data_IF_964821068974
#
_entry.id   IF_964821068974
#
_cell.length_a   1.000
_cell.length_b   1.000
_cell.length_c   1.000
_cell.angle_alpha   90.00
_cell.angle_beta   90.00
_cell.angle_gamma   90.00
#
_symmetry.space_group_name_H-M   'P 1'
#
loop_
_entity.id
_entity.type
_entity.pdbx_description
1 polymer ?
#
# COMPACT_ATOMS: atom_id res chain seq x y z
N UNK A 1 -22.96 38.09 3.29
CA UNK A 1 -22.98 38.30 2.35
C UNK A 1 -21.42 38.04 1.28
N UNK A 2 -21.40 37.08 0.48
CA UNK A 2 -20.49 36.54 -0.27
C UNK A 2 -21.13 36.58 -1.02
N UNK A 3 -20.26 37.42 -1.97
CA UNK A 3 -20.36 37.01 -4.11
C UNK A 3 -19.81 35.86 -4.73
N UNK A 4 -20.47 34.81 -5.52
CA UNK A 4 -19.73 34.13 -6.44
C UNK A 4 -19.21 34.62 -7.21
N UNK A 5 -18.04 34.16 -7.48
CA UNK A 5 -17.21 34.12 -8.41
C UNK A 5 -17.32 33.50 -9.89
N UNK A 6 -17.82 33.94 -10.52
CA UNK A 6 -18.06 33.10 -11.66
C UNK A 6 -16.93 32.63 -12.86
N UNK A 7 -16.48 31.55 -12.77
CA UNK A 7 -14.89 31.37 -13.46
C UNK A 7 -15.73 30.80 -14.91
N UNK A 8 -15.75 32.39 -15.55
CA UNK A 8 -15.64 32.17 -17.32
C UNK A 8 -14.65 30.88 -17.96
N UNK A 9 -15.11 29.54 -18.30
CA UNK A 9 -14.44 28.69 -19.21
C UNK A 9 -14.02 29.14 -20.34
N UNK A 10 -12.79 29.63 -21.04
CA UNK A 10 -12.54 29.91 -21.94
C UNK A 10 -12.52 28.70 -22.84
N UNK A 11 -13.58 28.44 -23.75
CA UNK A 11 -13.05 26.63 -24.64
C UNK A 11 -12.44 27.74 -26.10
N UNK A 12 -11.26 27.57 -26.51
CA UNK A 12 -10.58 27.85 -27.37
C UNK A 12 -10.88 26.89 -28.08
N UNK A 13 -11.77 27.63 -29.49
CA UNK A 13 -11.86 26.91 -30.60
C UNK A 13 -10.79 26.71 -31.50
N UNK A 14 -10.51 26.21 -31.59
CA UNK A 14 -9.28 25.56 -32.67
C UNK A 14 -9.68 25.87 -34.19
N UNK A 15 -9.47 26.96 -34.25
CA UNK A 15 -10.11 26.93 -35.88
C UNK A 15 -9.37 25.91 -36.98
N UNK A 16 -9.92 24.94 -37.33
CA UNK A 16 -9.76 24.32 -38.74
C UNK A 16 -9.20 24.88 -39.98
N UNK A 17 -8.04 24.71 -40.39
CA UNK A 17 -7.90 25.72 -41.95
C UNK A 17 -8.52 24.77 -42.61
N UNK A 18 -9.32 24.95 -43.13
CA UNK A 18 -10.21 24.14 -44.36
C UNK A 18 -8.87 23.65 -45.11
N UNK A 19 -8.57 22.36 -45.68
CA UNK A 19 -7.63 22.04 -46.69
C UNK A 19 -8.26 21.97 -47.91
N UNK A 20 -7.84 22.76 -48.75
CA UNK A 20 -8.75 23.22 -50.24
C UNK A 20 -8.87 21.65 -51.14
N UNK A 21 -9.97 21.78 -51.48
CA UNK A 21 -10.52 20.42 -52.31
C UNK A 21 -9.82 20.37 -53.97
N UNK A 22 -8.94 19.27 -54.36
CA UNK A 22 -8.81 19.28 -55.69
C UNK A 22 -9.84 19.58 -56.35
N UNK A 23 -9.30 20.31 -57.73
CA UNK A 23 -10.74 20.38 -58.53
C UNK A 23 -11.39 19.22 -59.14
N UNK A 24 -12.71 19.34 -58.96
CA UNK A 24 -13.78 18.19 -59.13
C UNK A 24 -13.15 17.90 -61.12
N UNK A 25 -12.74 16.70 -61.33
CA UNK A 25 -13.28 16.32 -62.71
C UNK A 25 -14.38 15.52 -62.63
N UNK A 26 -15.55 15.96 -63.17
CA UNK A 26 -16.84 15.60 -62.95
C UNK A 26 -16.37 13.51 -63.81
N UNK A 27 -16.59 13.00 -62.88
CA UNK A 27 -17.33 11.88 -62.73
C UNK A 27 -18.19 11.46 -62.07
N UNK A 28 -19.63 11.71 -62.70
CA UNK A 28 -20.62 11.44 -60.95
C UNK A 28 -20.38 9.95 -61.14
N UNK A 29 -20.04 9.64 -59.79
CA UNK A 29 -19.75 8.49 -59.55
C UNK A 29 -20.94 7.81 -58.08
N UNK A 30 -21.86 8.13 -58.55
CA UNK A 30 -23.82 8.12 -58.43
C UNK A 30 -24.17 6.90 -58.87
N UNK A 31 -22.99 6.03 -59.73
CA UNK A 31 -23.37 4.79 -59.88
C UNK A 31 -23.23 3.70 -59.39
N UNK A 32 -21.90 3.68 -58.09
CA UNK A 32 -21.37 2.63 -58.12
C UNK A 32 -22.65 1.83 -56.85
N UNK A 33 -22.64 3.04 -55.80
CA UNK A 33 -23.40 2.33 -54.73
C UNK A 33 -25.15 2.44 -55.63
N UNK A 34 -25.15 2.72 -56.32
CA UNK A 34 -26.61 2.25 -56.46
C UNK A 34 -27.17 0.92 -57.10
N UNK A 35 -27.93 -0.21 -57.20
CA UNK A 35 -28.56 -0.90 -57.81
C UNK A 35 -27.64 -1.88 -56.89
N UNK A 36 -27.23 -3.20 -57.76
CA UNK A 36 -26.73 -4.43 -56.81
C UNK A 36 -25.46 -4.61 -56.98
N UNK A 37 -24.59 -3.72 -57.21
CA UNK A 37 -23.08 -3.93 -57.52
C UNK A 37 -22.28 -3.45 -55.77
N UNK A 38 -22.88 -2.21 -55.69
CA UNK A 38 -21.52 -1.88 -54.52
C UNK A 38 -22.36 -1.54 -53.16
N UNK A 39 -24.02 -2.09 -53.08
CA UNK A 39 -25.16 -1.46 -51.78
C UNK A 39 -24.79 -1.94 -50.88
N UNK A 40 -24.14 -2.40 -50.76
CA UNK A 40 -23.50 -2.91 -48.92
C UNK A 40 -22.49 -1.87 -48.40
N UNK A 41 -21.50 -1.06 -49.13
CA UNK A 41 -20.94 -0.24 -48.90
C UNK A 41 -21.43 1.00 -48.31
N UNK A 42 -22.96 1.65 -49.27
CA UNK A 42 -23.10 2.31 -48.94
C UNK A 42 -24.25 2.18 -47.66
N UNK A 43 -24.62 0.96 -47.45
CA UNK A 43 -25.30 0.51 -46.21
C UNK A 43 -24.56 0.76 -44.71
N UNK A 44 -23.21 0.66 -45.04
CA UNK A 44 -22.04 0.85 -43.54
C UNK A 44 -22.45 1.87 -42.38
N UNK A 45 -22.95 1.80 -41.47
CA UNK A 45 -22.92 2.46 -40.19
C UNK A 45 -22.09 4.17 -40.42
N UNK A 46 -20.99 3.96 -39.95
CA UNK A 46 -19.94 4.89 -40.29
C UNK A 46 -18.93 5.08 -41.48
N UNK A 47 -19.38 5.42 -42.82
CA UNK A 47 -19.02 5.91 -43.81
C UNK A 47 -17.69 6.83 -44.00
N UNK A 48 -16.59 6.27 -44.72
CA UNK A 48 -15.70 7.54 -44.81
C UNK A 48 -16.15 8.26 -45.52
N UNK A 49 -15.35 9.91 -45.66
CA UNK A 49 -16.52 10.93 -46.06
C UNK A 49 -16.27 10.83 -47.59
N UNK A 50 -15.23 10.08 -48.15
CA UNK A 50 -14.95 10.25 -49.42
C UNK A 50 -16.09 9.23 -50.11
N UNK A 51 -16.37 7.89 -49.44
CA UNK A 51 -17.44 6.85 -49.76
C UNK A 51 -18.78 7.77 -49.73
N UNK A 52 -19.06 8.16 -48.75
CA UNK A 52 -20.45 8.91 -48.34
C UNK A 52 -20.59 10.19 -49.35
N UNK A 53 -19.96 10.67 -49.91
CA UNK A 53 -19.71 11.54 -51.22
C UNK A 53 -19.83 10.74 -52.40
N UNK A 54 -19.80 9.68 -52.60
CA UNK A 54 -19.49 8.76 -53.82
C UNK A 54 -18.44 9.24 -54.83
N UNK A 55 -17.24 9.31 -54.06
CA UNK A 55 -15.84 9.70 -54.34
C UNK A 55 -15.27 8.77 -54.45
N UNK A 56 -15.79 7.83 -55.11
CA UNK A 56 -14.52 6.31 -55.34
C UNK A 56 -13.23 6.82 -55.82
N UNK A 57 -12.99 7.39 -57.01
CA UNK A 57 -12.07 7.38 -57.76
C UNK A 57 -10.92 8.73 -57.07
N UNK A 58 -11.21 8.76 -55.55
CA UNK A 58 -10.13 9.69 -54.71
C UNK A 58 -9.04 9.08 -54.44
N UNK A 59 -9.84 7.31 -54.51
CA UNK A 59 -8.58 5.87 -54.16
C UNK A 59 -8.62 5.56 -54.72
N UNK A 60 -9.21 5.05 -56.30
CA UNK A 60 -9.32 3.86 -57.35
C UNK A 60 -9.20 4.36 -58.42
N UNK A 61 -8.48 4.05 -59.50
CA UNK A 61 -7.94 4.38 -60.44
C UNK A 61 -8.65 3.31 -61.58
N UNK A 62 -8.74 3.81 -62.34
CA UNK A 62 -9.60 2.98 -63.68
C UNK A 62 -10.83 3.47 -64.38
N UNK A 63 -10.95 2.54 -65.43
CA UNK A 63 -12.19 3.24 -66.40
C UNK A 63 -13.66 1.89 -65.66
N UNK A 64 -14.71 2.53 -65.78
CA UNK A 64 -16.11 2.05 -65.57
C UNK A 64 -16.54 1.29 -66.94
N UNK A 65 -16.23 1.56 -68.02
CA UNK A 65 -16.03 0.17 -68.91
C UNK A 65 -15.57 -0.82 -68.99
N UNK A 66 -14.54 -0.55 -68.65
CA UNK A 66 -13.24 -1.99 -68.17
C UNK A 66 -13.60 -2.79 -67.10
N UNK A 67 -14.22 -2.06 -65.71
CA UNK A 67 -14.32 -2.58 -65.25
C UNK A 67 -15.70 -4.06 -64.66
N UNK A 68 -16.91 -3.30 -65.31
CA UNK A 68 -17.83 -4.14 -65.36
C UNK A 68 -18.23 -5.27 -66.77
N UNK A 69 -17.05 -4.93 -67.58
CA UNK A 69 -16.75 -6.18 -68.87
C UNK A 69 -15.36 -7.28 -68.03
N UNK A 70 -14.93 -6.41 -67.15
CA UNK A 70 -14.19 -7.55 -66.75
C UNK A 70 -14.36 -8.36 -65.42
N UNK A 71 -15.68 -8.63 -64.84
CA UNK A 71 -16.29 -9.19 -64.18
C UNK A 71 -15.47 -8.74 -62.64
N UNK A 72 -15.85 -7.10 -62.49
CA UNK A 72 -15.42 -6.33 -61.25
C UNK A 72 -13.81 -6.17 -61.46
N UNK A 73 -12.95 -6.22 -62.48
CA UNK A 73 -11.47 -5.85 -62.20
C UNK A 73 -11.46 -4.85 -63.72
N UNK A 74 -10.44 -3.85 -63.27
CA UNK A 74 -10.82 -2.90 -63.64
C UNK A 74 -10.11 -1.79 -62.64
N UNK A 75 -10.39 -1.61 -61.83
CA UNK A 75 -9.66 -0.56 -60.92
C UNK A 75 -8.65 -1.21 -59.60
N UNK A 76 -7.74 -0.17 -59.43
CA UNK A 76 -6.58 -0.19 -58.71
C UNK A 76 -6.40 0.73 -57.69
N UNK A 77 -5.71 0.78 -56.92
CA UNK A 77 -5.40 1.79 -56.00
C UNK A 77 -4.51 2.36 -56.70
N UNK A 78 -4.64 4.06 -56.33
CA UNK A 78 -3.89 5.30 -56.94
C UNK A 78 -3.11 5.45 -56.65
N UNK A 79 -2.43 4.98 -54.99
CA UNK A 79 -1.36 4.72 -54.10
C UNK A 79 -1.30 3.83 -53.48
N UNK A 80 -0.01 3.08 -52.71
CA UNK A 80 0.19 2.52 -51.89
C UNK A 80 0.88 2.53 -50.30
N UNK A 81 -0.42 1.54 -49.55
CA UNK A 81 0.01 2.49 -48.86
C UNK A 81 -0.46 3.23 -47.68
N UNK A 82 0.17 4.25 -46.79
CA UNK A 82 -0.05 5.31 -46.47
C UNK A 82 -0.11 6.59 -47.16
N UNK A 83 0.64 6.38 -48.34
CA UNK A 83 1.01 7.29 -49.17
C UNK A 83 -0.66 7.92 -49.82
N UNK A 84 -1.58 6.74 -50.13
CA UNK A 84 -2.87 6.97 -50.15
C UNK A 84 -4.10 7.68 -49.17
N UNK A 85 -3.36 7.38 -48.13
CA UNK A 85 -4.19 8.60 -47.30
C UNK A 85 -3.75 9.47 -46.85
N UNK A 86 -2.44 10.11 -46.96
CA UNK A 86 -2.09 11.27 -47.22
C UNK A 86 -2.20 12.35 -48.04
N UNK A 87 -2.90 11.93 -49.34
CA UNK A 87 -3.51 12.77 -49.75
C UNK A 87 -4.68 13.81 -49.33
N UNK A 88 -5.01 13.23 -48.67
CA UNK A 88 -6.28 14.07 -47.76
C UNK A 88 -5.79 13.99 -46.43
N UNK A 89 -4.71 13.23 -45.81
CA UNK A 89 -5.03 12.92 -44.28
C UNK A 89 -3.47 13.19 -43.40
N UNK A 90 -3.05 14.16 -42.46
CA UNK A 90 -2.11 14.19 -41.86
C UNK A 90 -1.63 13.11 -41.41
N UNK A 91 -1.17 12.29 -41.90
CA UNK A 91 -0.44 10.86 -41.08
C UNK A 91 0.29 10.83 -40.13
N UNK A 92 0.32 9.95 -39.26
CA UNK A 92 1.04 9.93 -37.89
C UNK A 92 2.18 9.65 -38.35
N UNK A 93 3.63 9.43 -37.67
CA UNK A 93 4.62 9.03 -37.74
C UNK A 93 5.49 10.61 -37.25
N UNK A 94 5.89 11.32 -36.80
CA UNK A 94 6.04 12.13 -35.82
C UNK A 94 7.05 12.34 -34.88
N UNK A 95 6.42 11.69 -33.93
CA UNK A 95 6.62 11.47 -32.54
C UNK A 95 7.87 10.38 -32.15
N UNK A 96 8.55 10.64 -30.96
CA UNK A 96 9.45 9.75 -30.67
C UNK A 96 9.16 7.62 -30.94
N UNK A 97 8.47 7.39 -30.82
CA UNK A 97 7.50 6.29 -30.74
C UNK A 97 6.88 5.63 -31.78
N UNK A 98 6.42 5.51 -32.99
CA UNK A 98 5.74 5.00 -34.02
C UNK A 98 5.39 3.99 -33.89
N UNK A 99 3.67 3.48 -33.86
CA UNK A 99 3.63 1.62 -33.43
C UNK A 99 3.75 1.54 -35.33
N UNK A 100 4.35 0.12 -34.97
CA UNK A 100 5.40 -0.66 -36.29
C UNK A 100 4.15 -0.23 -37.71
N UNK A 101 2.79 -1.21 -37.36
CA UNK A 101 1.91 -0.94 -38.67
C UNK A 101 1.60 0.79 -39.33
N UNK A 102 1.77 1.23 -38.34
CA UNK A 102 1.74 3.09 -39.07
C UNK A 102 3.14 3.44 -39.17
N UNK A 103 4.09 2.89 -38.78
CA UNK A 103 5.38 3.44 -39.30
C UNK A 103 5.99 2.55 -40.76
N UNK A 104 4.95 1.75 -41.02
CA UNK A 104 5.24 0.54 -42.23
C UNK A 104 3.68 0.75 -43.36
N UNK A 105 2.94 2.16 -43.04
CA UNK A 105 2.11 2.70 -43.65
C UNK A 105 0.50 1.47 -43.69
N UNK A 106 0.50 0.61 -42.45
CA UNK A 106 -0.54 -0.20 -43.36
C UNK A 106 -1.94 -0.05 -41.83
N UNK A 107 -2.51 1.14 -42.58
CA UNK A 107 -3.37 1.60 -42.12
C UNK A 107 -4.69 0.82 -41.90
N UNK A 108 -4.81 0.12 -43.11
CA UNK A 108 -5.67 -0.95 -43.09
C UNK A 108 -5.97 -2.11 -42.15
N UNK A 109 -5.09 -2.60 -41.95
CA UNK A 109 -5.04 -3.40 -40.62
C UNK A 109 -5.58 -3.12 -39.37
N UNK A 110 -6.27 -1.84 -39.13
CA UNK A 110 -6.54 -1.34 -38.09
C UNK A 110 -8.27 -0.60 -38.33
N UNK A 111 -8.31 0.16 -39.88
CA UNK A 111 -9.43 1.16 -40.39
C UNK A 111 -9.32 0.38 -41.32
N UNK A 112 -10.75 0.31 -41.46
CA UNK A 112 -12.02 -0.52 -42.88
C UNK A 112 -12.14 0.94 -43.88
N UNK A 113 -11.82 1.33 -45.04
CA UNK A 113 -11.05 2.03 -45.70
C UNK A 113 -12.73 3.08 -46.59
N UNK A 114 -13.49 1.68 -46.78
CA UNK A 114 -14.69 2.20 -46.92
C UNK A 114 -16.35 2.37 -46.17
N UNK A 115 -15.73 1.80 -44.98
CA UNK A 115 -16.47 2.60 -43.72
C UNK A 115 -16.99 0.83 -42.46
N UNK A 116 -17.34 1.53 -41.39
CA UNK A 116 -17.20 0.46 -40.45
C UNK A 116 -18.32 0.31 -39.68
N UNK A 117 -18.90 -0.39 -38.66
CA UNK A 117 -19.63 -0.88 -38.12
C UNK A 117 -19.19 0.43 -36.68
N UNK A 118 -18.05 0.70 -36.22
CA UNK A 118 -17.22 1.17 -35.22
C UNK A 118 -16.94 2.68 -35.42
N UNK A 119 -16.83 3.77 -34.21
CA UNK A 119 -16.28 5.25 -34.86
C UNK A 119 -15.03 4.70 -35.07
N UNK A 120 -14.49 5.86 -35.87
CA UNK A 120 -12.99 6.37 -36.60
C UNK A 120 -12.37 5.50 -37.52
N UNK A 121 -13.71 4.48 -38.31
CA UNK A 121 -13.39 3.30 -39.04
C UNK A 121 -12.83 2.00 -39.13
N UNK A 122 -13.08 1.71 -37.58
CA UNK A 122 -12.68 0.57 -36.52
C UNK A 122 -13.07 -0.24 -37.17
N UNK A 123 -12.41 -1.54 -36.92
CA UNK A 123 -13.11 -2.83 -37.87
C UNK A 123 -14.07 -3.70 -36.42
N UNK A 124 -13.63 -2.87 -35.73
CA UNK A 124 -14.22 -3.62 -34.43
C UNK A 124 -14.67 -2.52 -33.42
N UNK A 125 -16.33 -2.12 -33.05
CA UNK A 125 -16.79 -1.21 -31.99
C UNK A 125 -16.98 -1.43 -30.81
N UNK A 126 -16.83 -0.43 -30.21
CA UNK A 126 -16.53 -0.64 -28.04
C UNK A 126 -15.09 -1.38 -28.09
N UNK A 127 -15.39 -2.93 -27.60
CA UNK A 127 -14.45 -3.50 -27.07
C UNK A 127 -13.04 -3.39 -28.41
N UNK A 128 -12.15 -2.95 -27.98
CA UNK A 128 -10.97 -3.16 -29.03
C UNK A 128 -9.83 -4.24 -28.44
N UNK A 129 -10.36 -5.02 -27.50
CA UNK A 129 -9.22 -6.19 -27.38
C UNK A 129 -9.02 -7.14 -28.63
N UNK A 130 -10.46 -7.66 -29.19
CA UNK A 130 -9.85 -8.32 -30.47
C UNK A 130 -9.06 -7.82 -31.45
N UNK A 131 -9.33 -6.39 -31.90
CA UNK A 131 -8.39 -5.91 -32.80
C UNK A 131 -7.16 -5.81 -32.52
N UNK A 132 -7.02 -5.70 -31.31
CA UNK A 132 -4.73 -5.17 -30.54
C UNK A 132 -4.46 -6.85 -30.43
N UNK A 133 -5.16 -7.90 -29.84
CA UNK A 133 -4.83 -9.45 -29.63
C UNK A 133 -4.45 -9.99 -30.60
N UNK A 134 -5.65 -9.37 -31.97
CA UNK A 134 -5.17 -10.28 -32.91
C UNK A 134 -3.35 -10.35 -33.88
N UNK A 135 -2.74 -9.57 -33.19
CA UNK A 135 -1.01 -9.13 -33.39
C UNK A 135 -0.41 -9.44 -31.49
N UNK A 136 -0.90 -9.25 -30.61
CA UNK A 136 -0.27 -8.55 -29.63
C UNK A 136 -0.68 -10.13 -28.44
N UNK A 137 0.05 -10.84 -27.54
CA UNK A 137 0.38 -11.43 -26.68
C UNK A 137 -1.03 -11.63 -25.81
N UNK A 138 -1.81 -12.63 -25.58
CA UNK A 138 -2.95 -12.46 -25.08
C UNK A 138 -2.63 -12.72 -23.47
N UNK A 139 -1.34 -13.34 -23.18
CA UNK A 139 -1.45 -14.11 -21.57
C UNK A 139 -1.35 -12.69 -20.81
N UNK A 140 -0.93 -11.63 -21.04
CA UNK A 140 -1.05 -10.98 -19.94
C UNK A 140 -2.92 -10.43 -19.28
N UNK A 141 -3.69 -10.89 -20.55
CA UNK A 141 -4.92 -10.30 -20.26
C UNK A 141 -6.10 -11.15 -20.13
N UNK A 142 -5.49 -12.82 -19.87
CA UNK A 142 -5.94 -13.68 -19.40
C UNK A 142 -5.82 -14.19 -17.97
N UNK A 143 -5.54 -13.19 -17.26
CA UNK A 143 -5.40 -13.19 -16.07
C UNK A 143 -6.82 -13.13 -14.65
N UNK A 144 -7.09 -13.52 -13.62
CA UNK A 144 -7.57 -13.91 -12.37
C UNK A 144 -8.56 -11.94 -12.42
N UNK A 145 -7.72 -11.06 -12.50
CA UNK A 145 -8.21 -10.24 -12.05
C UNK A 145 -7.57 -9.22 -13.42
N UNK A 146 -8.22 -8.63 -13.83
CA UNK A 146 -8.04 -7.41 -15.14
C UNK A 146 -8.63 -5.93 -14.19
N UNK A 147 -7.22 -4.97 -14.81
CA UNK A 147 -7.67 -3.30 -14.71
C UNK A 147 -9.22 -3.03 -15.38
N UNK A 148 -10.02 -2.37 -14.90
CA UNK A 148 -10.96 -2.19 -15.25
C UNK A 148 -11.33 -1.76 -16.78
N UNK A 149 -10.04 -0.85 -17.13
CA UNK A 149 -10.06 -0.46 -18.83
C UNK A 149 -9.22 -2.06 -19.68
N UNK A 150 -8.94 -2.48 -18.89
CA UNK A 150 -8.39 -3.57 -19.83
C UNK A 150 -9.78 -4.47 -20.03
N UNK A 151 -10.28 -5.02 -18.68
CA UNK A 151 -11.64 -5.73 -19.28
C UNK A 151 -12.64 -5.76 -19.84
N UNK A 152 -12.67 -3.93 -19.95
CA UNK A 152 -13.63 -3.17 -21.20
C UNK A 152 -12.49 -3.18 -22.90
N UNK A 153 -11.80 -3.82 -22.84
CA UNK A 153 -11.02 -3.72 -24.39
C UNK A 153 -10.40 -2.26 -24.46
N UNK A 154 -10.21 -1.21 -23.45
CA UNK A 154 -10.07 -0.12 -23.83
C UNK A 154 -8.77 -0.19 -23.69
N UNK A 155 -7.64 -0.49 -24.52
CA UNK A 155 -6.40 -0.13 -25.00
C UNK A 155 -5.60 1.30 -24.88
N UNK A 156 -6.57 1.80 -25.71
CA UNK A 156 -6.61 3.27 -26.03
C UNK A 156 -7.05 4.10 -25.30
N UNK A 157 -7.30 3.76 -23.27
CA UNK A 157 -7.07 4.10 -22.39
C UNK A 157 -5.59 5.02 -21.68
N UNK A 158 -5.15 3.93 -22.10
CA UNK A 158 -3.77 4.52 -21.84
C UNK A 158 -2.33 4.40 -23.27
N UNK A 159 -2.97 3.81 -24.15
CA UNK A 159 -1.94 3.67 -25.16
C UNK A 159 -2.22 4.77 -26.45
N UNK A 160 -1.35 5.00 -27.18
CA UNK A 160 -1.64 5.88 -28.08
C UNK A 160 -1.48 4.57 -29.66
N UNK A 161 -2.73 4.25 -30.21
CA UNK A 161 -2.12 3.37 -31.22
C UNK A 161 -1.71 3.81 -32.40
N UNK A 162 -1.34 5.45 -32.43
CA UNK A 162 -0.65 5.31 -33.59
C UNK A 162 0.48 5.97 -33.40
N UNK A 163 0.79 7.13 -32.04
CA UNK A 163 2.47 7.79 -31.96
C UNK A 163 2.15 8.12 -30.75
N UNK A 164 3.58 8.45 -30.17
CA UNK A 164 3.56 8.36 -28.75
C UNK A 164 5.21 8.87 -28.84
N UNK A 165 5.15 10.00 -27.69
CA UNK A 165 6.51 10.54 -27.26
C UNK A 165 7.04 9.91 -26.05
N UNK A 166 6.00 8.82 -25.59
CA UNK A 166 6.74 8.35 -24.09
C UNK A 166 7.07 6.32 -24.87
N UNK A 167 7.84 6.12 -23.90
CA UNK A 167 7.79 4.39 -23.99
C UNK A 167 6.47 3.68 -24.21
N UNK A 168 6.35 2.64 -25.06
CA UNK A 168 5.21 1.38 -25.13
C UNK A 168 3.96 2.52 -25.38
N UNK A 169 4.08 3.43 -26.27
CA UNK A 169 3.14 4.39 -27.04
C UNK A 169 2.30 5.02 -25.94
N UNK A 170 2.84 4.96 -24.60
CA UNK A 170 1.50 5.29 -23.88
C UNK A 170 0.97 7.00 -23.90
N UNK A 171 -0.07 7.39 -23.78
CA UNK A 171 -0.47 8.63 -23.53
C UNK A 171 -0.27 9.44 -22.86
N UNK A 172 0.34 9.02 -21.59
CA UNK A 172 1.36 9.97 -20.29
C UNK A 172 2.72 9.24 -19.72
N UNK A 173 3.42 9.95 -19.05
CA UNK A 173 4.89 9.37 -18.29
C UNK A 173 4.23 8.93 -17.21
N UNK A 174 4.66 7.79 -16.42
CA UNK A 174 4.77 8.06 -15.02
C UNK A 174 3.53 7.42 -14.26
N UNK A 175 3.25 8.56 -13.34
CA UNK A 175 2.28 8.42 -12.66
C UNK A 175 1.16 9.30 -12.83
N UNK A 176 1.60 10.14 -13.75
CA UNK A 176 0.77 11.03 -14.66
C UNK A 176 -0.47 10.41 -14.97
N UNK A 177 -0.26 9.11 -15.83
CA UNK A 177 -1.47 8.42 -17.14
C UNK A 177 -2.02 7.47 -15.49
N UNK A 178 -1.53 7.04 -14.82
CA UNK A 178 -2.55 6.25 -13.62
C UNK A 178 -3.51 7.49 -12.61
N UNK A 179 -2.51 8.76 -12.51
CA UNK A 179 -3.31 9.47 -11.32
C UNK A 179 -4.57 10.47 -12.11
N UNK A 180 -4.28 10.44 -13.71
CA UNK A 180 -5.54 11.16 -14.13
C UNK A 180 -6.75 10.34 -14.16
N UNK A 181 -6.94 9.21 -13.90
CA UNK A 181 -8.35 8.33 -13.84
C UNK A 181 -8.52 8.51 -11.87
N UNK A 182 -6.83 8.12 -11.27
CA UNK A 182 -7.49 7.87 -10.09
C UNK A 182 -7.01 9.15 -8.82
N UNK A 183 -8.01 10.15 -9.43
CA UNK A 183 -7.79 11.42 -9.40
C UNK A 183 -8.21 11.40 -7.13
N UNK A 184 -8.50 10.87 -6.65
CA UNK A 184 -9.32 10.87 -5.33
C UNK A 184 -8.21 9.55 -4.45
N UNK A 185 -7.10 8.98 -4.93
CA UNK A 185 -5.88 8.63 -4.95
C UNK A 185 -4.76 9.63 -4.81
N UNK A 186 -4.99 10.65 -5.74
CA UNK A 186 -3.70 11.96 -6.03
C UNK A 186 -4.14 12.41 -4.78
N UNK A 187 -5.51 12.84 -4.55
CA UNK A 187 -5.99 14.20 -3.20
C UNK A 187 -5.26 13.62 -2.44
N UNK A 188 -5.66 12.35 -1.62
CA UNK A 188 -5.41 11.51 -0.68
C UNK A 188 -3.62 11.64 -0.37
N UNK A 189 -3.30 11.47 -1.61
CA UNK A 189 -1.27 10.81 -1.24
C UNK A 189 -0.59 12.52 -1.11
N UNK A 190 -1.57 13.77 -1.86
CA UNK A 190 -0.85 15.35 -1.55
C UNK A 190 -0.87 15.83 -0.10
N UNK A 191 -2.18 15.09 0.45
CA UNK A 191 -2.74 15.40 1.61
C UNK A 191 -1.59 14.95 2.92
N UNK A 192 -1.01 13.41 2.70
CA UNK A 192 -0.61 12.53 3.30
C UNK A 192 0.74 12.89 4.15
N UNK A 193 1.01 12.71 5.25
CA UNK A 193 2.22 13.41 5.67
C UNK A 193 3.32 12.42 5.52
N UNK A 194 3.27 11.04 5.45
CA UNK A 194 3.95 10.63 4.63
C UNK A 194 3.60 9.39 3.65
N UNK A 195 4.58 9.47 2.62
CA UNK A 195 3.99 8.82 1.75
C UNK A 195 5.44 8.07 1.48
N UNK A 196 5.19 6.67 0.72
CA UNK A 196 6.11 5.75 0.33
C UNK A 196 7.14 5.98 -0.63
N UNK A 197 8.07 5.64 0.11
CA UNK A 197 8.99 6.21 -1.52
C UNK A 197 8.62 6.02 -2.50
N UNK A 198 8.52 4.41 -3.01
CA UNK A 198 8.32 4.23 -4.41
C UNK A 198 7.23 5.21 -5.15
N UNK A 199 6.54 5.81 -4.85
CA UNK A 199 5.24 6.51 -5.15
C UNK A 199 5.95 7.61 -5.64
N UNK A 200 6.89 8.30 -4.42
CA UNK A 200 7.62 9.81 -4.91
C UNK A 200 8.57 9.33 -5.91
N UNK A 201 9.13 8.25 -6.01
CA UNK A 201 9.91 7.99 -7.43
C UNK A 201 8.74 7.41 -8.37
N UNK A 202 7.62 7.53 -8.49
CA UNK A 202 7.11 7.14 -9.88
C UNK A 202 6.72 6.03 -10.38
N UNK A 203 6.80 4.75 -9.34
CA UNK A 203 7.27 3.13 -9.47
C UNK A 203 5.76 2.80 -8.93
N UNK A 204 4.78 3.04 -9.36
CA UNK A 204 3.35 1.95 -9.16
C UNK A 204 3.63 0.98 -9.92
N UNK A 205 4.10 0.29 -10.78
CA UNK A 205 3.74 -1.03 -11.39
C UNK A 205 5.57 -1.31 -10.95
N UNK A 206 6.17 -0.80 -10.22
CA UNK A 206 6.72 -2.03 -9.33
C UNK A 206 5.72 -2.87 -8.80
N UNK A 207 4.60 -2.32 -8.05
CA UNK A 207 4.09 -3.56 -7.06
C UNK A 207 2.95 -3.77 -8.38
N UNK A 208 2.14 -2.80 -9.10
CA UNK A 208 0.89 -3.24 -9.70
C UNK A 208 1.46 -3.80 -11.01
N UNK A 209 0.77 -5.13 -11.77
CA UNK A 209 0.13 -4.82 -13.21
C UNK A 209 -0.78 -4.26 -13.61
N UNK A 210 -0.57 -3.43 -14.79
CA UNK A 210 -1.22 -2.69 -14.82
C UNK A 210 -2.52 -3.03 -16.13
N UNK A 211 -2.27 -4.51 -16.76
CA UNK A 211 -2.82 -4.99 -17.49
C UNK A 211 -3.44 -5.85 -16.61
N UNK A 212 -3.39 -6.96 -15.61
CA UNK A 212 -3.81 -7.80 -15.00
C UNK A 212 -3.10 -8.38 -13.86
N UNK A 213 -3.25 -9.37 -13.11
CA UNK A 213 -2.52 -10.24 -11.94
C UNK A 213 -3.42 -11.26 -11.27
N UNK A 214 -2.93 -12.36 -11.15
CA UNK A 214 -3.71 -13.53 -10.21
C UNK A 214 -3.79 -12.84 -8.69
N UNK A 215 -3.61 -11.87 -8.72
CA UNK A 215 -3.32 -11.28 -6.95
C UNK A 215 -4.05 -10.01 -7.14
N UNK A 216 -5.25 -10.24 -5.85
CA UNK A 216 -5.77 -8.97 -5.79
C UNK A 216 -5.50 -7.70 -5.91
N UNK A 217 -5.76 -6.61 -6.21
CA UNK A 217 -5.35 -5.40 -6.15
C UNK A 217 -4.26 -5.05 -7.88
N UNK A 218 -4.42 -6.29 -8.36
CA UNK A 218 -3.24 -5.99 -9.30
C UNK A 218 -1.73 -6.24 -8.97
N UNK A 219 -1.50 -6.81 -7.80
CA UNK A 219 0.19 -7.12 -6.72
C UNK A 219 0.45 -8.17 -8.32
N UNK A 220 1.61 -7.74 -8.75
CA UNK A 220 2.76 -8.79 -9.28
C UNK A 220 2.83 -9.69 -8.30
N UNK A 221 2.96 -9.74 -7.22
CA UNK A 221 3.38 -11.01 -6.31
C UNK A 221 2.21 -10.98 -5.11
N UNK A 222 2.41 -12.07 -4.41
CA UNK A 222 1.49 -12.36 -3.13
C UNK A 222 1.91 -11.62 -1.76
N UNK A 223 1.22 -11.09 -0.89
CA UNK A 223 2.13 -10.67 0.27
C UNK A 223 2.44 -11.83 1.63
N UNK A 224 3.80 -12.13 2.06
CA UNK A 224 4.43 -10.33 1.81
C UNK A 224 5.59 -10.70 1.23
N UNK A 225 6.02 -11.27 0.03
CA UNK A 225 6.15 -11.76 -1.07
C UNK A 225 7.27 -10.36 -1.44
N UNK A 226 5.84 -9.76 -1.93
CA UNK A 226 6.12 -8.41 -2.96
C UNK A 226 6.69 -7.45 -2.19
N UNK A 227 6.56 -7.21 -0.55
CA UNK A 227 7.33 -6.31 0.11
C UNK A 227 8.67 -6.65 0.66
N UNK A 228 8.71 -8.14 1.20
CA UNK A 228 10.11 -8.55 1.32
C UNK A 228 11.31 -8.23 0.11
N UNK A 229 10.74 -8.55 -1.06
CA UNK A 229 11.41 -8.00 -1.81
C UNK A 229 12.22 -6.55 -1.73
N UNK A 230 11.93 -5.77 -1.39
CA UNK A 230 12.67 -4.56 -1.25
C UNK A 230 13.05 -4.76 0.61
N UNK A 231 12.27 -4.83 1.34
CA UNK A 231 12.50 -4.67 2.90
C UNK A 231 13.64 -6.42 3.23
N UNK A 232 14.29 -6.64 3.20
CA UNK A 232 15.03 -8.09 2.69
C UNK A 232 15.03 -8.06 4.38
N UNK A 233 15.91 -7.08 5.34
CA UNK A 233 15.88 -7.45 6.55
C UNK A 233 14.66 -7.77 7.57
N UNK A 234 13.87 -6.86 7.07
CA UNK A 234 12.11 -7.85 7.93
C UNK A 234 11.72 -8.61 7.34
N UNK A 235 11.83 -9.14 6.02
CA UNK A 235 12.03 -10.34 5.33
C UNK A 235 12.60 -11.54 6.11
N UNK A 236 13.54 -11.35 6.00
CA UNK A 236 15.07 -12.59 6.75
C UNK A 236 14.69 -12.41 8.59
N UNK A 237 14.05 -11.45 9.13
CA UNK A 237 14.09 -11.11 10.67
C UNK A 237 12.61 -11.90 10.79
N UNK A 238 12.05 -12.32 9.89
CA UNK A 238 10.58 -12.37 10.39
C UNK A 238 10.76 -14.14 10.15
N UNK A 239 11.73 -14.73 9.14
CA UNK A 239 12.04 -16.18 9.45
C UNK A 239 12.86 -16.45 10.30
N UNK A 240 13.64 -15.85 10.97
CA UNK A 240 14.88 -16.48 12.01
C UNK A 240 14.27 -16.28 13.08
N UNK A 241 12.99 -15.55 13.90
CA UNK A 241 12.63 -15.01 14.83
C UNK A 241 12.16 -16.37 15.61
N UNK A 242 11.86 -16.57 16.73
CA UNK A 242 11.49 -17.48 17.36
C UNK A 242 10.05 -17.68 17.93
N UNK A 243 9.69 -16.60 17.60
CA UNK A 243 7.90 -15.96 18.31
C UNK A 243 7.54 -15.17 16.66
N UNK A 244 6.68 -15.42 15.57
CA UNK A 244 6.71 -14.40 14.63
C UNK A 244 5.18 -13.55 15.63
N UNK A 245 5.10 -12.17 15.18
CA UNK A 245 3.99 -12.10 15.25
C UNK A 245 2.35 -12.55 14.06
N UNK A 246 1.67 -12.95 14.66
CA UNK A 246 0.45 -13.81 13.72
C UNK A 246 0.16 -12.99 12.50
N UNK A 247 -0.44 -11.97 12.86
CA UNK A 247 -0.48 -10.78 11.69
C UNK A 247 0.56 -10.65 10.45
N UNK A 248 1.40 -10.60 10.66
CA UNK A 248 2.51 -10.72 9.84
C UNK A 248 2.69 -11.87 8.86
N UNK A 249 2.49 -13.00 9.64
CA UNK A 249 2.88 -14.01 8.92
C UNK A 249 2.09 -14.59 8.36
N UNK A 250 -0.13 -14.42 8.94
CA UNK A 250 -1.10 -14.57 8.30
C UNK A 250 -2.15 -13.85 7.55
N UNK A 251 -2.91 -13.78 7.20
CA UNK A 251 -3.89 -12.67 6.79
C UNK A 251 -3.43 -11.67 5.99
N UNK A 252 -3.90 -10.30 5.93
CA UNK A 252 -3.35 -9.25 5.55
C UNK A 252 -1.63 -8.96 5.29
N UNK A 253 -0.86 -9.95 6.05
CA UNK A 253 0.16 -9.78 5.94
C UNK A 253 0.91 -8.62 6.88
N UNK A 254 1.56 -7.64 6.01
CA UNK A 254 2.29 -6.69 6.36
C UNK A 254 1.25 -5.36 6.27
N UNK A 255 0.20 -5.36 5.27
CA UNK A 255 -0.96 -4.69 5.56
C UNK A 255 -1.93 -4.44 6.68
N UNK A 256 -2.03 -5.38 7.13
CA UNK A 256 -2.66 -5.41 8.59
C UNK A 256 -2.64 -4.21 9.69
N UNK A 257 -1.14 -3.91 9.21
CA UNK A 257 -0.49 -2.70 10.46
C UNK A 257 -0.02 -1.37 9.46
N UNK A 258 0.42 -1.67 8.33
CA UNK A 258 0.98 -0.85 7.53
C UNK A 258 -0.10 -0.21 6.43
N UNK A 259 -0.27 1.28 5.80
CA UNK A 259 -0.84 1.41 4.85
C UNK A 259 0.61 1.61 3.65
N UNK A 260 0.61 0.17 2.60
CA UNK A 260 1.73 0.77 1.75
C UNK A 260 1.63 1.40 0.68
N UNK A 261 0.91 2.75 0.88
CA UNK A 261 0.87 3.78 -0.11
C UNK A 261 1.14 4.98 0.70
N UNK A 262 0.68 5.61 1.68
CA UNK A 262 0.68 6.76 2.58
C UNK A 262 0.04 6.96 3.74
N UNK A 263 0.28 7.38 4.41
CA UNK A 263 -0.42 7.55 6.12
C UNK A 263 0.14 9.02 6.64
N UNK A 264 -0.73 8.97 7.59
CA UNK A 264 -0.51 10.37 8.36
C UNK A 264 0.55 10.50 9.84
N UNK A 265 0.74 8.77 9.54
CA UNK A 265 1.44 8.15 10.97
C UNK A 265 2.78 7.82 10.65
N UNK A 266 4.18 8.04 11.42
CA UNK A 266 5.31 7.70 10.69
C UNK A 266 5.26 6.14 10.61
N UNK A 267 6.20 5.51 9.89
CA UNK A 267 6.09 4.17 9.65
C UNK A 267 4.62 3.61 8.62
N UNK A 268 4.64 4.45 8.36
CA UNK A 268 3.21 4.27 7.38
C UNK A 268 1.97 3.30 8.26
N UNK A 269 2.06 3.64 9.23
CA UNK A 269 1.10 2.81 10.43
C UNK A 269 -0.40 3.08 9.25
N UNK A 270 -1.50 2.58 9.86
CA UNK A 270 -3.01 2.30 9.85
C UNK A 270 -3.44 3.21 10.76
N UNK A 271 -3.35 2.98 11.81
CA UNK A 271 -3.75 4.33 12.49
C UNK A 271 -3.27 5.51 12.86
N UNK A 272 -4.43 6.53 13.36
CA UNK A 272 -3.86 7.58 13.72
C UNK A 272 -2.81 8.02 14.75
N UNK A 273 -2.30 6.74 15.49
CA UNK A 273 -0.77 6.51 15.91
C UNK A 273 -0.73 5.46 15.89
N UNK A 274 0.74 5.25 16.96
CA UNK A 274 1.10 3.52 16.96
C UNK A 274 0.01 2.84 17.77
N UNK A 275 -0.34 3.11 19.01
CA UNK A 275 -0.94 2.86 20.00
C UNK A 275 -2.34 2.16 19.69
N UNK A 276 -2.72 3.53 18.58
CA UNK A 276 -4.05 2.97 17.89
C UNK A 276 -4.01 1.91 16.83
N UNK A 277 -3.00 2.14 16.23
CA UNK A 277 -2.93 0.92 15.57
C UNK A 277 -2.61 -0.44 16.33
N UNK A 278 -2.19 -0.57 17.48
CA UNK A 278 -2.08 -2.29 17.94
C UNK A 278 -3.45 -2.30 18.48
N UNK A 279 -4.44 -0.97 19.49
CA UNK A 279 -5.47 -1.44 19.92
C UNK A 279 -6.48 -1.66 19.02
N UNK A 280 -6.67 -1.80 17.72
CA UNK A 280 -7.21 -2.05 16.59
C UNK A 280 -7.84 -3.66 16.73
N UNK A 281 -6.93 -4.57 17.13
CA UNK A 281 -6.87 -6.08 17.53
C UNK A 281 -6.59 -6.11 18.95
N UNK A 282 -6.00 -5.71 19.90
CA UNK A 282 -5.72 -5.61 21.08
C UNK A 282 -6.87 -5.29 22.72
N UNK A 283 -7.91 -4.82 21.40
CA UNK A 283 -8.92 -3.88 22.66
C UNK A 283 -10.47 -4.86 22.77
N UNK A 284 -9.57 -6.94 22.42
CA UNK A 284 -11.08 -7.19 22.44
C UNK A 284 -11.06 -8.72 24.08
N UNK A 285 -9.51 -8.83 23.94
CA UNK A 285 -9.65 -10.15 24.95
C UNK A 285 -9.79 -11.19 24.22
N UNK A 286 -10.38 -11.54 22.89
CA UNK A 286 -10.16 -12.96 22.06
C UNK A 286 -9.07 -13.19 21.18
N UNK A 287 -8.60 -12.48 20.97
CA UNK A 287 -6.78 -13.25 20.19
C UNK A 287 -6.00 -14.23 21.27
N UNK A 288 -5.50 -14.78 21.11
CA UNK A 288 -4.61 -15.86 21.03
C UNK A 288 -5.19 -16.96 21.68
N UNK A 289 -4.68 -18.11 21.90
CA UNK A 289 -5.06 -19.04 22.80
C UNK A 289 -3.87 -19.92 23.76
N UNK A 290 -3.97 -19.24 24.69
CA UNK A 290 -4.81 -18.77 26.03
C UNK A 290 -5.36 -16.96 25.36
N UNK A 291 -6.28 -16.43 25.72
CA UNK A 291 -6.73 -15.44 25.32
C UNK A 291 -5.94 -14.00 25.89
N UNK A 292 -5.42 -13.63 25.06
CA UNK A 292 -4.88 -12.34 25.67
C UNK A 292 -5.72 -10.99 26.17
N UNK A 293 -4.65 -9.81 26.90
CA UNK A 293 -5.84 -9.28 27.78
C UNK A 293 -6.01 -8.22 26.64
N UNK A 294 -6.93 -7.64 26.72
CA UNK A 294 -7.83 -6.37 26.57
C UNK A 294 -6.88 -5.09 26.95
N UNK A 295 -6.27 -4.47 25.88
CA UNK A 295 -5.05 -3.91 26.66
C UNK A 295 -6.02 -2.44 26.67
N UNK A 296 -6.86 -2.41 25.97
CA UNK A 296 -7.99 -1.00 26.49
C UNK A 296 -8.81 -0.89 27.14
N UNK A 297 -8.53 -1.79 27.96
CA UNK A 297 -9.42 -1.82 28.95
C UNK A 297 -8.61 -1.88 30.64
N UNK A 298 -7.27 -2.75 30.60
CA UNK A 298 -6.01 -2.37 31.21
C UNK A 298 -5.33 -1.25 31.05
N UNK A 299 -5.15 -0.26 30.35
CA UNK A 299 -4.78 0.99 30.51
C UNK A 299 -5.63 2.33 30.39
N UNK A 300 -7.46 1.83 30.97
CA UNK A 300 -8.65 2.57 31.00
C UNK A 300 -8.40 3.25 32.40
N UNK A 301 -8.58 4.32 32.49
CA UNK A 301 -9.00 4.98 33.97
C UNK A 301 -7.63 4.79 34.87
N UNK A 302 -6.48 4.26 34.74
CA UNK A 302 -5.70 3.70 35.19
C UNK A 302 -4.42 5.10 35.53
N UNK A 303 -4.32 5.57 37.05
CA UNK A 303 -3.77 6.62 37.39
C UNK A 303 -2.20 6.62 36.95
N UNK A 304 -1.45 5.83 36.67
CA UNK A 304 -0.44 5.55 36.77
C UNK A 304 -0.10 4.69 35.07
N UNK A 305 -0.03 5.48 33.86
CA UNK A 305 0.77 4.56 32.88
C UNK A 305 2.81 4.69 32.79
N UNK A 306 2.93 3.77 32.14
CA UNK A 306 4.19 3.37 32.56
C UNK A 306 4.80 4.44 31.35
N UNK A 307 6.08 5.00 31.20
CA UNK A 307 6.53 6.38 30.51
C UNK A 307 5.98 5.68 28.79
N UNK A 308 6.81 4.75 28.14
CA UNK A 308 6.09 4.44 26.90
C UNK A 308 4.92 4.58 26.62
N UNK A 309 4.34 3.61 27.40
CA UNK A 309 2.71 3.75 27.23
C UNK A 309 1.93 5.33 27.24
N UNK A 310 2.36 5.91 28.02
CA UNK A 310 1.65 7.54 28.10
C UNK A 310 2.46 8.14 26.99
N UNK A 311 3.37 7.42 26.35
CA UNK A 311 3.72 8.48 25.01
C UNK A 311 3.58 6.76 24.16
N UNK A 312 2.25 6.63 23.84
CA UNK A 312 2.33 5.58 23.04
C UNK A 312 2.29 4.13 22.11
N UNK A 313 3.95 4.37 22.75
CA UNK A 313 4.98 3.85 22.06
C UNK A 313 4.77 2.13 22.83
N UNK A 314 4.21 1.55 22.11
CA UNK A 314 4.02 0.11 22.57
C UNK A 314 5.41 -0.56 22.18
N UNK A 315 5.96 -0.64 20.47
CA UNK A 315 7.17 -0.66 20.57
C UNK A 315 8.89 -1.36 21.39
N UNK A 316 8.51 -0.12 21.89
CA UNK A 316 9.32 0.19 23.64
C UNK A 316 9.79 -1.01 24.20
N UNK A 317 8.52 -1.67 24.17
CA UNK A 317 9.14 -3.37 24.78
C UNK A 317 8.85 -4.03 23.96
N UNK A 318 7.83 -4.05 22.96
CA UNK A 318 7.19 -5.17 22.03
C UNK A 318 8.01 -5.35 20.74
N UNK A 319 8.38 -6.10 19.86
CA UNK A 319 8.80 -6.09 18.53
C UNK A 319 7.69 -6.83 17.60
N UNK A 320 6.79 -5.79 17.01
CA UNK A 320 5.47 -6.42 16.07
C UNK A 320 5.92 -7.27 15.16
N UNK A 321 7.38 -7.03 14.47
CA UNK A 321 7.47 -8.22 13.22
C UNK A 321 7.87 -9.50 13.73
N UNK A 322 7.83 -9.85 15.31
CA UNK A 322 8.60 -10.76 15.95
C UNK A 322 9.76 -10.94 16.92
N UNK A 323 10.01 -11.40 17.39
CA UNK A 323 10.95 -12.15 17.99
C UNK A 323 11.45 -12.80 19.18
N UNK A 324 12.60 -13.21 19.28
CA UNK A 324 13.21 -14.90 19.94
C UNK A 324 12.53 -14.95 21.67
N UNK A 325 11.71 -13.75 21.60
CA UNK A 325 11.19 -13.80 23.21
C UNK A 325 9.77 -14.17 23.52
N UNK A 326 9.24 -14.22 24.63
CA UNK A 326 7.88 -14.52 24.31
C UNK A 326 7.21 -13.53 24.21
N UNK A 327 6.10 -13.22 23.91
CA UNK A 327 4.79 -12.19 23.63
C UNK A 327 5.63 -11.02 22.66
N UNK A 328 6.52 -11.45 21.69
CA UNK A 328 7.26 -10.54 20.97
C UNK A 328 8.01 -9.50 22.02
N UNK A 329 8.75 -9.88 23.02
CA UNK A 329 9.72 -9.01 23.84
C UNK A 329 10.67 -8.40 22.84
N UNK A 330 10.91 -7.23 22.78
CA UNK A 330 12.58 -6.89 22.44
C UNK A 330 13.27 -6.98 23.21
N UNK A 331 13.11 -7.42 24.48
CA UNK A 331 14.50 -8.26 25.19
C UNK A 331 14.19 -9.04 26.09
N UNK A 332 14.96 -10.48 27.04
CA UNK A 332 14.83 -11.00 27.91
C UNK A 332 14.05 -10.73 28.80
N UNK A 333 13.03 -11.42 29.29
CA UNK A 333 12.28 -10.77 30.39
C UNK A 333 11.82 -12.30 30.78
N UNK A 334 12.16 -13.22 31.78
CA UNK A 334 11.67 -14.18 32.63
C UNK A 334 10.17 -13.97 32.82
N UNK A 335 9.41 -15.64 32.64
CA UNK A 335 8.15 -15.56 32.55
C UNK A 335 7.91 -15.68 34.17
N UNK A 336 8.42 -16.74 35.05
CA UNK A 336 8.71 -16.96 36.28
C UNK A 336 8.45 -16.12 37.14
N UNK A 337 7.94 -16.17 38.15
CA UNK A 337 7.38 -15.24 39.57
C UNK A 337 9.05 -15.04 40.39
N UNK A 338 9.84 -16.76 40.70
CA UNK A 338 10.81 -16.93 41.03
C UNK A 338 12.03 -16.48 39.84
N UNK A 339 12.81 -15.21 39.77
CA UNK A 339 13.77 -15.50 38.66
C UNK A 339 15.20 -14.52 39.67
N UNK A 340 15.97 -15.26 40.38
CA UNK A 340 16.99 -14.15 40.28
C UNK A 340 17.80 -13.72 39.33
N UNK A 341 18.48 -12.43 39.46
CA UNK A 341 19.40 -11.89 38.56
C UNK A 341 20.37 -12.50 37.75
N UNK A 342 20.39 -12.81 36.85
CA UNK A 342 21.69 -12.77 35.86
C UNK A 342 21.62 -11.84 34.60
N UNK A 343 23.08 -11.68 34.01
CA UNK A 343 22.99 -10.56 33.59
C UNK A 343 22.29 -10.13 32.39
N UNK A 344 21.49 -11.33 31.77
CA UNK A 344 20.44 -10.85 30.83
C UNK A 344 19.38 -11.54 31.11
N UNK A 345 19.17 -11.65 32.52
CA UNK A 345 18.05 -11.91 32.74
C UNK A 345 16.67 -10.88 32.35
N UNK A 346 16.97 -9.46 32.53
CA UNK A 346 16.19 -8.86 32.57
C UNK A 346 16.47 -7.26 31.68
N UNK A 347 17.11 -8.00 30.55
CA UNK A 347 17.42 -7.32 29.00
C UNK A 347 16.70 -6.42 28.85
N UNK A 348 15.67 -6.93 28.98
CA UNK A 348 13.90 -5.64 28.27
C UNK A 348 13.78 -4.08 29.13
N UNK A 349 14.05 -4.94 30.41
CA UNK A 349 13.86 -3.23 31.45
C UNK A 349 14.91 -2.24 31.14
N UNK A 350 16.48 -3.02 31.69
CA UNK A 350 17.81 -2.19 31.68
C UNK A 350 18.19 -1.97 30.31
N UNK A 351 17.15 -1.22 28.74
CA UNK A 351 18.44 -1.09 28.21
C UNK A 351 17.32 0.50 28.95
N UNK A 352 16.35 0.85 29.61
CA UNK A 352 16.36 1.98 30.11
C UNK A 352 16.38 2.29 31.38
N UNK A 353 16.41 1.12 32.61
CA UNK A 353 16.43 1.31 33.63
C UNK A 353 17.90 1.36 33.60
N UNK A 354 18.35 1.71 34.96
CA UNK A 354 19.88 1.78 35.66
C UNK A 354 20.17 0.69 36.06
N UNK A 355 20.85 -0.56 35.44
CA UNK A 355 21.45 -1.66 35.98
C UNK A 355 21.95 -1.45 37.42
N UNK A 356 22.12 -0.33 37.88
CA UNK A 356 23.06 -0.08 38.97
C UNK A 356 22.17 -0.19 40.24
N UNK A 357 20.43 -0.01 40.18
CA UNK A 357 19.31 -0.53 40.73
C UNK A 357 19.70 -2.37 41.45
N UNK A 358 20.39 -3.13 41.08
CA UNK A 358 20.47 -4.67 40.90
C UNK A 358 21.93 -4.72 41.36
N UNK A 359 22.65 -4.02 41.08
CA UNK A 359 24.19 -4.62 41.09
C UNK A 359 24.53 -4.57 42.50
N UNK A 360 24.31 -3.20 43.25
CA UNK A 360 25.03 -3.60 44.84
C UNK A 360 24.02 -3.60 45.55
N UNK A 361 24.50 -4.06 47.06
CA UNK A 361 23.73 -4.98 47.99
C UNK A 361 23.46 -3.19 48.89
N UNK A 362 23.91 -2.42 48.35
CA UNK A 362 23.88 -1.08 48.89
C UNK A 362 24.00 -0.21 48.20
N UNK A 363 23.22 1.52 48.50
CA UNK A 363 23.64 2.37 48.04
C UNK A 363 22.62 3.68 48.86
N UNK A 364 22.94 4.88 48.02
CA UNK A 364 22.40 5.51 48.39
C UNK A 364 21.94 6.35 47.57
N UNK A 365 21.96 6.07 45.88
CA UNK A 365 22.12 6.93 44.71
C UNK A 365 21.26 6.21 43.71
N UNK A 366 21.02 4.74 43.63
CA UNK A 366 20.43 4.15 42.24
C UNK A 366 19.21 3.99 43.10
N UNK A 367 18.58 3.78 43.95
CA UNK A 367 17.62 3.49 43.80
C UNK A 367 16.39 4.09 45.73
N UNK A 368 15.26 4.40 45.40
CA UNK A 368 14.83 5.07 46.80
C UNK A 368 13.88 3.76 47.67
N UNK A 369 14.28 2.64 46.82
CA UNK A 369 13.89 1.80 47.40
C UNK A 369 14.76 0.82 48.55
N UNK A 370 15.21 1.63 49.35
CA UNK A 370 16.53 1.43 50.30
C UNK A 370 16.29 1.47 51.58
N UNK A 371 16.67 0.76 52.70
CA UNK A 371 16.99 0.86 54.14
C UNK A 371 17.88 1.33 55.15
N UNK A 372 18.00 2.54 54.98
CA UNK A 372 19.51 3.44 55.38
C UNK A 372 20.11 2.98 53.74
N UNK A 373 21.92 3.00 53.60
CA UNK A 373 22.05 2.15 52.62
C UNK A 373 21.85 1.00 52.05
N UNK A 374 21.26 -0.22 52.79
CA UNK A 374 20.60 -1.46 52.17
C UNK A 374 19.55 -1.20 51.08
N UNK A 375 20.12 -2.22 49.81
CA UNK A 375 19.34 -1.63 48.54
C UNK A 375 18.47 -2.99 48.19
N UNK A 376 17.20 -2.40 48.62
CA UNK A 376 15.90 -3.78 48.87
C UNK A 376 15.41 -3.82 47.46
N UNK A 377 15.93 -3.76 46.32
CA UNK A 377 15.90 -3.99 44.94
C UNK A 377 16.63 -5.21 44.78
N UNK A 378 18.08 -4.90 45.65
CA UNK A 378 19.25 -5.95 45.05
C UNK A 378 18.58 -7.43 46.60
N UNK A 379 18.10 -7.20 47.39
CA UNK A 379 17.59 -8.34 48.34
C UNK A 379 16.51 -8.92 47.86
N UNK A 380 15.35 -8.46 47.12
CA UNK A 380 14.37 -9.15 46.41
C UNK A 380 14.80 -9.94 45.22
N UNK A 381 15.29 -9.50 44.10
CA UNK A 381 15.95 -9.75 43.48
C UNK A 381 17.58 -10.52 43.12
N UNK A 382 18.27 -10.49 43.46
CA UNK A 382 19.50 -11.28 43.65
C UNK A 382 19.78 -12.40 44.98
N UNK A 383 18.24 -12.57 45.44
CA UNK A 383 18.29 -14.13 46.37
C UNK A 383 18.46 -15.07 46.15
N UNK A 384 18.88 -16.10 46.27
CA UNK A 384 18.24 -17.48 45.58
C UNK A 384 16.91 -17.52 45.47
N UNK A 385 15.82 -17.09 45.55
CA UNK A 385 14.68 -17.30 45.62
C UNK A 385 14.49 -15.71 45.12
N UNK A 386 15.10 -15.28 44.06
CA UNK A 386 15.40 -13.74 43.66
C UNK A 386 13.35 -13.83 42.91
N UNK A 387 13.07 -12.50 42.88
CA UNK A 387 11.79 -12.46 42.32
C UNK A 387 11.61 -11.23 41.45
N UNK A 388 11.04 -11.93 40.22
CA UNK A 388 10.75 -10.85 38.86
C UNK A 388 10.59 -9.59 39.48
N UNK A 389 10.51 -8.20 38.37
CA UNK A 389 10.24 -7.41 38.36
C UNK A 389 8.56 -6.98 38.66
N UNK A 390 8.11 -7.83 37.90
CA UNK A 390 6.73 -8.28 37.69
C UNK A 390 6.13 -8.45 39.26
N UNK A 391 6.64 -9.27 39.95
CA UNK A 391 6.24 -9.61 41.14
C UNK A 391 5.58 -8.36 42.23
N UNK A 392 6.13 -7.03 41.88
CA UNK A 392 5.60 -5.70 43.03
C UNK A 392 5.26 -5.09 41.38
N UNK A 393 5.59 -4.71 40.34
CA UNK A 393 5.35 -4.14 39.11
C UNK A 393 4.25 -4.34 38.24
N UNK A 394 3.84 -3.30 38.01
CA UNK A 394 2.84 -3.77 36.67
C UNK A 394 3.06 -3.36 35.22
N UNK A 395 3.88 -3.97 34.25
CA UNK A 395 4.46 -2.77 33.25
C UNK A 395 3.84 -2.39 32.48
N UNK A 396 2.48 -2.10 32.03
CA UNK A 396 1.73 -1.25 31.77
C UNK A 396 1.26 -0.22 31.97
N UNK A 397 0.59 -0.53 33.11
CA UNK A 397 -0.40 0.82 33.85
C UNK A 397 -0.86 0.19 35.27
N UNK A 398 -0.74 0.94 36.30
CA UNK A 398 -1.48 0.93 37.94
C UNK A 398 -1.88 1.70 38.12
N UNK A 399 -2.67 1.63 39.55
CA UNK A 399 -2.62 2.82 39.94
C UNK A 399 -1.97 3.22 41.43
N UNK A 400 -1.39 1.86 41.39
CA UNK A 400 -0.12 2.66 42.49
C UNK A 400 0.87 3.29 42.19
N UNK A 401 1.33 4.09 43.15
CA UNK A 401 2.59 4.41 42.75
C UNK A 401 4.00 4.30 42.43
N UNK A 402 4.67 4.14 41.54
CA UNK A 402 5.63 3.61 40.72
C UNK A 402 5.67 2.58 39.93
N UNK A 403 4.38 2.26 39.79
CA UNK A 403 3.69 1.43 39.24
C UNK A 403 3.61 -0.22 39.93
N UNK A 404 3.55 0.06 41.19
CA UNK A 404 3.71 -1.06 42.08
C UNK A 404 2.01 -1.61 42.13
N UNK A 405 1.82 -2.94 41.96
CA UNK A 405 0.44 -3.19 41.42
C UNK A 405 -0.36 -3.27 42.90
N UNK A 406 -1.64 -2.91 42.58
CA UNK A 406 -2.66 -2.67 44.01
C UNK A 406 -3.09 -3.99 44.03
N UNK A 407 -3.80 -4.15 43.52
CA UNK A 407 -4.24 -5.85 43.22
C UNK A 407 -2.96 -6.83 43.21
N UNK A 408 -1.99 -6.34 42.57
CA UNK A 408 -1.07 -7.46 42.90
C UNK A 408 -0.60 -7.95 41.22
N UNK A 409 0.53 -8.30 41.06
CA UNK A 409 0.31 -8.54 39.89
C UNK A 409 0.37 -10.59 39.56
N UNK A 410 -0.66 -10.88 38.69
CA UNK A 410 -1.14 -12.52 37.98
C UNK A 410 0.37 -13.29 37.67
N UNK A 411 0.43 -14.57 38.29
CA UNK A 411 1.27 -15.47 38.00
C UNK A 411 0.63 -16.65 37.88
N UNK A 412 0.02 -17.10 37.19
CA UNK A 412 -0.93 -18.60 37.15
C UNK A 412 -1.99 -17.93 37.86
N UNK A 413 -2.57 -18.35 39.00
CA UNK A 413 -3.89 -18.31 39.58
C UNK A 413 -3.96 -17.56 40.89
N UNK A 414 -2.00 -17.60 40.99
CA UNK A 414 -1.86 -16.07 42.07
C UNK A 414 -2.10 -14.98 41.89
N UNK A 415 -2.02 -13.98 43.09
CA UNK A 415 -2.04 -12.38 43.06
C UNK A 415 -1.47 -12.19 44.60
N UNK A 416 -0.12 -11.62 43.79
CA UNK A 416 0.74 -10.89 44.90
C UNK A 416 0.28 -9.59 45.64
N UNK A 417 -0.38 -9.02 46.52
CA UNK A 417 -0.46 -7.81 46.88
C UNK A 417 -0.04 -7.34 47.72
N UNK A 418 0.80 -6.15 47.28
CA UNK A 418 2.37 -5.56 47.73
C UNK A 418 1.88 -4.88 49.06
N UNK A 419 0.26 -4.11 48.89
CA UNK A 419 0.01 -3.30 49.69
C UNK A 419 0.73 -2.05 50.37
N UNK A 420 1.68 -1.62 49.58
CA UNK A 420 3.06 -0.73 49.39
C UNK A 420 2.02 0.55 49.84
N UNK A 421 2.87 1.37 51.21
CA UNK A 421 2.53 2.41 51.57
C UNK A 421 3.62 3.37 51.70
N UNK A 422 3.35 4.66 50.95
CA UNK A 422 4.94 5.48 51.17
C UNK A 422 4.72 6.66 51.77
N UNK A 423 5.97 6.38 52.58
CA UNK A 423 5.95 7.84 52.99
C UNK A 423 7.34 8.85 52.78
N UNK A 424 7.87 10.27 53.06
CA UNK A 424 8.58 11.22 52.56
C UNK A 424 9.97 10.70 52.24
N UNK A 425 10.47 9.59 53.90
CA UNK A 425 11.66 8.93 53.76
C UNK A 425 11.75 7.49 53.65
N UNK A 426 10.66 7.23 53.40
CA UNK A 426 10.66 5.14 53.09
C UNK A 426 9.06 4.83 52.89
N UNK A 427 9.02 4.00 53.52
CA UNK A 427 7.67 3.44 53.47
C UNK A 427 7.53 2.29 53.74
N UNK A 428 6.19 0.92 53.29
CA UNK A 428 6.48 0.16 54.37
C UNK A 428 5.54 -0.87 53.31
N UNK A 429 6.03 -1.87 53.34
CA UNK A 429 5.05 -2.83 52.65
C UNK A 429 4.28 -4.32 53.03
N UNK A 430 3.80 -5.13 52.80
CA UNK A 430 2.64 -6.34 53.52
C UNK A 430 2.33 -7.32 52.52
N UNK A 431 3.25 -7.41 51.28
CA UNK A 431 2.83 -8.53 50.67
C UNK A 431 2.45 -10.16 50.53
N UNK A 432 2.27 -10.57 51.90
CA UNK A 432 1.88 -11.88 52.71
C UNK A 432 2.99 -13.12 52.10
N UNK A 433 4.30 -12.55 51.57
CA UNK A 433 5.29 -13.53 51.47
C UNK A 433 5.94 -13.36 52.93
N UNK A 434 6.11 -12.29 53.16
CA UNK A 434 6.62 -11.86 54.95
C UNK A 434 6.00 -10.65 55.62
N UNK A 435 5.64 -10.67 56.90
CA UNK A 435 5.08 -9.84 57.93
C UNK A 435 5.04 -8.39 57.34
N UNK A 436 4.25 -7.21 57.61
CA UNK A 436 4.88 -5.75 57.01
C UNK A 436 6.22 -5.63 57.86
N UNK A 437 6.59 -4.69 56.44
CA UNK A 437 7.85 -4.65 56.31
C UNK A 437 8.32 -2.90 56.33
N UNK A 438 8.96 -2.10 57.31
CA UNK A 438 8.51 -0.56 57.08
C UNK A 438 10.47 -0.53 57.22
N UNK A 439 10.43 0.73 55.79
CA UNK A 439 11.91 0.87 55.45
C UNK A 439 11.78 2.44 55.33
N UNK A 440 13.61 2.95 55.88
CA UNK A 440 14.09 4.58 56.22
C UNK A 440 14.81 4.93 55.40
N UNK A 441 14.86 5.46 54.11
CA UNK A 441 16.28 5.95 53.51
C UNK A 441 17.22 7.12 54.83
N UNK A 442 16.21 7.78 55.44
CA UNK A 442 17.29 8.09 56.28
C UNK A 442 17.93 7.51 57.75
N UNK A 443 17.63 5.48 58.21
CA UNK A 443 17.76 5.46 59.41
C UNK A 443 19.42 4.80 59.14
N UNK A 444 19.97 5.27 60.02
CA UNK A 444 21.48 4.77 60.37
C UNK A 444 21.34 3.84 61.03
N UNK A 445 20.44 2.73 60.86
CA UNK A 445 21.04 1.79 61.82
C UNK A 445 20.38 0.14 60.86
N UNK A 446 21.67 -0.42 60.62
CA UNK A 446 21.66 -1.47 60.31
C UNK A 446 21.08 -2.23 61.22
N UNK A 447 19.63 -2.58 61.51
CA UNK A 447 19.19 -3.88 61.95
C UNK A 447 19.15 -5.19 61.18
N UNK A 448 19.67 -6.23 62.32
CA UNK A 448 20.01 -7.18 61.48
C UNK A 448 18.45 -8.13 60.98
N UNK A 449 18.35 -7.81 60.14
CA UNK A 449 16.94 -8.71 59.35
C UNK A 449 17.05 -9.84 59.71
N UNK A 450 15.87 -10.66 59.91
CA UNK A 450 15.89 -11.84 60.11
C UNK A 450 15.76 -12.45 58.65
N UNK A 451 16.37 -13.95 59.00
CA UNK A 451 16.95 -14.33 57.31
C UNK A 451 15.48 -14.75 56.78
N UNK A 452 15.13 -13.82 55.45
CA UNK A 452 14.45 -14.51 54.58
C UNK A 452 13.58 -15.96 54.03
#
# INVERSE_FOLDING_TARGET
MMRPVLVGALLGAAAGVPAAAPPATEATSSGCLSGSCHAEIGALKHRHGAVAEGGCLACHSGSDADHRSRGGKGFTLASKGSELCRRCHSVPGKKKVVHAPVREGECTCCHAPHGAAGAHLLAQQGDLAPLCLGCHDKAPFTRKHLHGPVAEGRCDACHDPHESDNKKLLSKQGRELCLSCHEDFARKMQKARVVHPPLVKELCTSCHDPHGSDQESLLRQAMPQLCVGCHKEIGDKIKKVKVPHQPVVQGKGCSSCHSSHFSDTEGLLNGADQRRSCLKCHNSGKLGDPPLADMEKELAGKSNLHGPIKKGRCTGCHDPHGSNYPRILAGNYPSEFYAPYRADSYSLCLRCHDKNLLNFPETTIYTRFRDGSRNLHYVHVNSSKGRSCRACHESHASDGQKLVGVEGSRFGEWRVKTRLQLTHTGGSCAPGCHRRYSYDRASKKHDQAAPL
#
